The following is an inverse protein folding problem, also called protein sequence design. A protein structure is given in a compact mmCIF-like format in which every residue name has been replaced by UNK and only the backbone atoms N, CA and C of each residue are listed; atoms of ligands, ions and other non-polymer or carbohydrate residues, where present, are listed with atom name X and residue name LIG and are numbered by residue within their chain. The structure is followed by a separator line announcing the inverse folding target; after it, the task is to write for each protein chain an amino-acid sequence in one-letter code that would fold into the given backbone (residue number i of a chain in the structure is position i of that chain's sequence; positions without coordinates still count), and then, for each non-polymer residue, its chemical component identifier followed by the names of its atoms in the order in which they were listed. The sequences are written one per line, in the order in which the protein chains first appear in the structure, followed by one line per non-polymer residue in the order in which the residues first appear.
data_IF_591430298259
#
_entry.id   IF_591430298259
#
_cell.length_a   1.000
_cell.length_b   1.000
_cell.length_c   1.000
_cell.angle_alpha   90.00
_cell.angle_beta   90.00
_cell.angle_gamma   90.00
#
_symmetry.space_group_name_H-M   'P 1'
#
loop_
_entity.id
_entity.type
_entity.pdbx_description
1 polymer ?
#
# COMPACT_ATOMS: atom_id res chain seq x y z
N UNK A 1 -18.44 11.72 2.30
CA UNK A 1 -17.45 11.39 3.08
C UNK A 1 -16.84 11.18 1.94
N UNK A 2 -15.57 11.55 2.16
CA UNK A 2 -14.04 11.06 0.74
C UNK A 2 -13.16 10.50 1.63
N UNK A 3 -12.60 9.65 0.89
CA UNK A 3 -11.52 8.76 1.60
C UNK A 3 -10.38 8.44 1.03
N UNK A 4 -8.82 9.19 1.18
CA UNK A 4 -8.10 8.43 0.28
C UNK A 4 -7.60 7.29 0.52
N UNK A 5 -7.63 6.11 -0.17
CA UNK A 5 -7.11 5.19 0.13
C UNK A 5 -5.73 4.65 -0.08
N UNK A 6 -4.85 5.67 -0.25
CA UNK A 6 -3.40 5.29 -0.85
C UNK A 6 -2.30 6.12 0.28
N UNK A 7 -1.99 6.45 1.28
CA UNK A 7 -1.47 6.79 2.18
C UNK A 7 -0.44 6.22 2.89
N UNK A 8 1.12 6.79 2.36
CA UNK A 8 2.15 6.00 3.26
C UNK A 8 2.65 7.18 4.40
N UNK A 9 2.35 6.35 5.81
CA UNK A 9 2.31 7.29 6.89
C UNK A 9 3.92 7.31 7.22
N UNK A 10 4.93 7.45 6.37
CA UNK A 10 6.52 7.43 6.69
C UNK A 10 6.84 8.69 7.61
N UNK A 11 6.51 10.27 7.61
CA UNK A 11 7.09 10.90 8.64
C UNK A 11 6.19 11.42 9.23
N UNK A 12 5.21 10.94 10.31
CA UNK A 12 4.54 11.28 11.25
C UNK A 12 5.27 11.52 12.43
N UNK A 13 5.86 12.45 13.29
CA UNK A 13 6.49 12.82 14.48
C UNK A 13 6.34 11.59 15.38
N UNK A 14 4.99 11.10 15.64
CA UNK A 14 5.04 9.48 16.70
C UNK A 14 5.53 8.45 15.99
N UNK A 15 5.98 8.25 15.17
CA UNK A 15 6.57 7.07 14.89
C UNK A 15 7.78 7.22 13.88
N UNK A 16 8.31 8.30 14.13
CA UNK A 16 9.66 8.84 13.40
C UNK A 16 10.69 9.18 14.58
N UNK A 17 11.01 8.68 15.78
CA UNK A 17 11.58 8.63 16.69
C UNK A 17 12.77 8.08 16.61
N UNK A 18 13.00 6.94 16.09
CA UNK A 18 14.00 6.34 15.87
C UNK A 18 15.08 6.42 14.41
N UNK A 19 15.99 7.05 14.67
CA UNK A 19 16.68 7.34 13.70
C UNK A 19 17.45 6.87 12.47
N UNK A 20 17.70 5.08 12.99
CA UNK A 20 17.83 4.37 11.95
C UNK A 20 16.64 4.35 11.14
N UNK A 21 15.33 3.93 11.47
CA UNK A 21 14.42 3.56 10.99
C UNK A 21 14.03 4.28 10.04
N UNK A 22 14.23 5.79 10.47
CA UNK A 22 13.72 7.44 9.21
C UNK A 22 14.82 7.44 8.44
N UNK A 23 15.81 6.93 8.37
CA UNK A 23 17.15 7.40 7.09
C UNK A 23 16.37 5.48 6.58
N UNK A 24 16.11 4.84 6.84
CA UNK A 24 15.75 3.56 6.37
C UNK A 24 14.71 4.06 5.35
N UNK A 25 13.98 4.66 5.85
CA UNK A 25 12.57 5.03 4.99
C UNK A 25 12.71 6.07 4.54
N UNK A 26 13.34 7.06 4.54
CA UNK A 26 13.88 8.06 3.50
C UNK A 26 14.69 7.37 2.44
N UNK A 27 15.25 6.47 2.91
CA UNK A 27 15.96 5.72 1.51
C UNK A 27 15.16 4.72 0.73
N UNK A 28 14.05 3.61 1.28
CA UNK A 28 13.15 3.31 0.69
C UNK A 28 12.30 3.99 -0.55
N UNK A 29 11.59 5.46 0.07
CA UNK A 29 10.75 5.90 -0.54
C UNK A 29 11.26 6.63 -1.43
N UNK A 30 12.81 7.49 -1.26
CA UNK A 30 13.51 8.29 -2.22
C UNK A 30 12.55 9.48 -1.59
N UNK A 31 12.66 9.67 -0.60
CA UNK A 31 11.98 10.69 0.10
C UNK A 31 13.11 11.73 1.15
N UNK A 32 14.43 11.59 0.83
CA UNK A 32 15.54 12.38 1.15
C UNK A 32 15.40 13.96 1.86
N UNK A 33 14.67 14.26 1.62
CA UNK A 33 14.13 16.05 2.21
C UNK A 33 12.97 16.23 3.19
N UNK A 34 12.67 14.71 3.09
CA UNK A 34 11.30 14.73 4.40
C UNK A 34 11.52 15.12 5.66
N UNK A 35 10.79 15.80 5.88
CA UNK A 35 11.37 15.55 7.35
C UNK A 35 9.90 15.13 8.53
N UNK A 36 9.86 14.75 9.78
CA UNK A 36 8.64 14.61 10.26
C UNK A 36 8.09 15.76 10.91
N UNK A 37 6.62 15.52 10.98
CA UNK A 37 5.78 16.47 10.99
C UNK A 37 4.53 16.38 11.81
N UNK A 38 3.99 17.14 12.33
CA UNK A 38 2.64 16.46 13.49
C UNK A 38 1.30 16.06 12.71
N UNK A 39 0.77 15.70 13.33
CA UNK A 39 -0.29 14.93 12.62
C UNK A 39 -1.91 16.13 12.15
N UNK A 40 -1.81 17.62 13.51
CA UNK A 40 -1.98 18.33 13.18
C UNK A 40 -2.40 19.19 11.69
N UNK A 41 -1.12 19.23 11.22
CA UNK A 41 -0.82 19.28 9.63
C UNK A 41 -1.26 18.59 8.85
N UNK A 42 -1.52 17.53 8.72
CA UNK A 42 -2.48 16.40 8.14
C UNK A 42 -3.95 17.07 8.16
N UNK A 43 -4.39 17.34 9.52
CA UNK A 43 -5.39 17.74 9.89
C UNK A 43 -6.13 19.20 9.15
N UNK A 44 -5.19 19.97 8.48
CA UNK A 44 -5.18 21.05 7.95
C UNK A 44 -5.31 20.94 6.70
N UNK A 45 -4.48 20.03 6.25
CA UNK A 45 -4.49 19.92 4.66
C UNK A 45 -6.06 18.99 3.93
N UNK A 46 -6.46 17.72 4.85
CA UNK A 46 -7.62 17.28 4.86
C UNK A 46 -8.65 18.41 4.80
N UNK A 47 -8.81 18.92 5.46
CA UNK A 47 -10.03 19.68 5.69
C UNK A 47 -9.73 20.98 4.63
N UNK A 48 -8.51 21.57 3.99
CA UNK A 48 -8.38 22.29 2.91
C UNK A 48 -8.97 21.02 1.63
N UNK A 49 -8.32 19.95 1.39
CA UNK A 49 -8.69 19.44 0.27
C UNK A 49 -9.94 18.64 0.45
N UNK A 50 -10.73 18.65 1.26
CA UNK A 50 -12.10 18.26 1.33
C UNK A 50 -12.02 16.53 1.64
N UNK A 51 -11.35 16.20 2.34
CA UNK A 51 -10.92 14.74 2.72
C UNK A 51 -11.14 14.36 3.85
N UNK A 52 -11.49 13.57 4.10
CA UNK A 52 -12.51 12.97 5.71
C UNK A 52 -11.52 12.12 6.01
N UNK A 53 -11.30 10.72 5.58
CA UNK A 53 -9.93 10.13 6.48
C UNK A 53 -9.15 9.40 5.30
N UNK A 54 -8.12 8.95 5.46
CA UNK A 54 -7.10 8.54 5.23
C UNK A 54 -6.75 7.03 5.35
N UNK A 55 -6.41 5.67 4.65
CA UNK A 55 -5.97 4.93 4.63
C UNK A 55 -4.71 4.41 4.84
N UNK A 56 -4.32 4.18 6.07
CA UNK A 56 -2.28 4.47 6.05
C UNK A 56 -2.09 3.00 5.60
N UNK A 57 -1.01 2.72 5.10
CA UNK A 57 -0.41 1.59 4.07
C UNK A 57 1.10 1.70 4.75
N UNK A 58 1.23 0.32 5.51
CA UNK A 58 2.76 0.12 5.77
C UNK A 58 3.23 -0.50 4.89
N UNK A 59 4.50 -0.90 4.69
CA UNK A 59 5.16 -1.65 3.65
C UNK A 59 6.37 -2.92 4.47
N UNK A 60 6.01 -4.25 4.23
CA UNK A 60 7.31 -4.94 5.41
C UNK A 60 7.89 -5.20 3.52
N UNK A 61 9.30 -5.04 3.94
CA UNK A 61 10.09 -5.47 3.04
C UNK A 61 11.66 -6.00 3.89
N UNK A 62 11.17 -6.52 4.85
CA UNK A 62 12.04 -7.75 5.58
C UNK A 62 13.14 -8.51 5.06
N UNK A 63 12.44 -9.22 3.79
CA UNK A 63 13.11 -10.36 2.79
C UNK A 63 13.99 -9.06 2.21
N UNK A 64 13.37 -8.23 1.14
CA UNK A 64 14.17 -7.25 -0.36
C UNK A 64 14.79 -6.25 0.45
N UNK A 65 14.76 -5.49 1.49
CA UNK A 65 15.51 -4.39 1.82
C UNK A 65 16.12 -4.54 3.17
N UNK A 66 15.32 -5.64 4.17
CA UNK A 66 16.08 -5.75 5.58
C UNK A 66 15.64 -5.24 6.79
N UNK A 67 13.88 -4.86 6.31
CA UNK A 67 12.79 -3.79 7.60
C UNK A 67 11.98 -3.28 7.02
N UNK A 68 11.06 -2.43 7.71
CA UNK A 68 9.90 -2.02 7.37
C UNK A 68 9.80 -0.39 7.13
N UNK A 69 9.29 -0.13 5.79
CA UNK A 69 9.00 1.16 5.86
C UNK A 69 8.34 1.97 6.79
N UNK A 70 7.36 1.07 7.16
CA UNK A 70 6.08 1.86 8.29
C UNK A 70 5.95 0.30 8.62
N UNK A 71 5.98 -0.16 9.77
CA UNK A 71 5.10 -1.15 10.74
C UNK A 71 3.69 -1.38 10.60
N UNK A 72 2.99 -2.53 10.67
CA UNK A 72 1.62 -2.82 11.65
C UNK A 72 1.57 -2.25 12.85
N UNK A 73 2.65 -2.23 13.42
CA UNK A 73 2.92 -1.67 14.83
C UNK A 73 2.22 -0.11 14.52
N UNK A 74 3.40 0.84 14.15
CA UNK A 74 3.17 2.15 13.84
C UNK A 74 1.98 2.45 12.83
N UNK A 75 1.49 1.68 12.25
CA UNK A 75 0.13 2.25 11.76
C UNK A 75 -0.96 2.49 12.56
N UNK A 76 -0.86 1.15 13.41
CA UNK A 76 -1.64 0.95 14.62
C UNK A 76 -1.82 2.36 15.78
N UNK A 77 -0.41 2.98 16.16
CA UNK A 77 -0.06 3.56 17.06
C UNK A 77 -0.83 5.35 16.19
N UNK A 78 -0.48 5.12 15.00
CA UNK A 78 -1.40 6.51 13.99
C UNK A 78 -2.92 6.43 13.90
N UNK A 79 -3.42 5.36 13.76
CA UNK A 79 -4.67 5.10 13.66
C UNK A 79 -4.95 5.11 15.66
N UNK A 80 -4.43 5.02 16.69
CA UNK A 80 -4.80 5.38 17.94
C UNK A 80 -4.64 6.76 18.35
N UNK A 81 -3.75 7.29 17.52
CA UNK A 81 -3.39 8.91 17.85
C UNK A 81 -4.42 9.75 17.27
N UNK A 82 -5.21 9.08 16.09
CA UNK A 82 -6.16 9.76 15.48
C UNK A 82 -7.07 9.36 14.60
N UNK A 83 -7.96 8.74 15.52
CA UNK A 83 -9.04 7.41 14.98
C UNK A 83 -9.83 7.96 14.24
N UNK A 84 -10.24 9.27 14.08
CA UNK A 84 -11.32 10.19 13.51
C UNK A 84 -10.87 10.44 11.94
N UNK A 85 -9.29 10.02 11.82
CA UNK A 85 -8.81 10.90 10.67
C UNK A 85 -8.62 9.06 9.93
N UNK A 86 -7.80 8.36 10.89
CA UNK A 86 -6.97 6.91 10.40
C UNK A 86 -8.06 5.68 9.97
N UNK A 87 -7.66 5.82 8.89
CA UNK A 87 -7.79 4.00 8.85
C UNK A 87 -6.84 3.21 8.99
N UNK A 88 -6.31 2.15 9.16
CA UNK A 88 -5.09 1.05 8.91
C UNK A 88 -5.12 0.00 8.29
N UNK A 89 -4.30 -0.47 7.59
CA UNK A 89 -3.95 -1.72 6.20
C UNK A 89 -2.93 -2.19 7.01
N UNK A 90 -2.74 -3.13 6.71
CA UNK A 90 -1.74 -4.49 6.97
C UNK A 90 -0.63 -4.53 6.08
N UNK A 91 0.50 -4.92 6.05
CA UNK A 91 1.28 -5.19 4.94
C UNK A 91 2.44 -6.72 5.92
N UNK A 92 3.01 -7.05 5.21
CA UNK A 92 3.56 -8.16 5.12
C UNK A 92 4.45 -8.68 4.02
N UNK A 93 6.07 -9.15 4.34
CA UNK A 93 6.39 -9.69 3.31
C UNK A 93 6.25 -11.13 3.32
N UNK A 94 5.92 -11.72 1.60
CA UNK A 94 5.51 -13.10 1.58
C UNK A 94 6.12 -14.40 1.81
N UNK A 95 7.56 -13.91 1.77
CA UNK A 95 8.97 -14.59 2.08
C UNK A 95 9.31 -14.85 3.16
N UNK A 96 8.40 -14.40 4.41
CA UNK A 96 8.76 -14.65 5.67
C UNK A 96 7.88 -16.11 6.12
N UNK A 97 8.77 -16.36 6.97
CA UNK A 97 8.65 -17.57 7.77
C UNK A 97 7.11 -17.71 8.45
N UNK A 98 6.85 -16.54 9.39
CA UNK A 98 5.84 -16.47 10.07
C UNK A 98 4.65 -15.61 9.30
N UNK A 99 4.78 -15.19 8.27
CA UNK A 99 3.53 -14.44 7.32
C UNK A 99 2.46 -14.35 7.49
N UNK A 100 2.02 -15.43 7.55
CA UNK A 100 0.56 -16.00 8.59
C UNK A 100 -0.01 -15.50 9.58
N UNK A 101 0.82 -15.99 10.39
CA UNK A 101 1.10 -14.97 11.40
C UNK A 101 1.11 -13.45 12.14
N UNK A 102 1.80 -13.21 11.13
CA UNK A 102 2.00 -11.49 11.13
C UNK A 102 0.44 -10.79 10.40
N UNK A 103 -0.47 -11.83 9.57
CA UNK A 103 -1.90 -11.14 9.17
C UNK A 103 -2.57 -11.64 9.83
N UNK A 104 -2.55 -12.67 10.91
CA UNK A 104 -3.68 -12.97 11.79
C UNK A 104 -3.39 -12.35 13.04
N UNK A 105 -2.27 -12.27 13.57
CA UNK A 105 -2.25 -10.45 14.44
C UNK A 105 -2.49 -9.53 13.96
N UNK A 106 -2.56 -9.13 13.09
CA UNK A 106 -3.03 -7.48 12.51
C UNK A 106 -4.17 -7.69 12.21
N UNK A 107 -4.86 -8.56 11.80
CA UNK A 107 -6.58 -8.92 11.41
C UNK A 107 -7.25 -8.95 12.40
N UNK A 108 -6.58 -9.60 13.47
CA UNK A 108 -6.98 -9.88 15.04
C UNK A 108 -7.46 -9.12 15.80
N UNK A 109 -5.72 -9.10 16.29
CA UNK A 109 -5.46 -8.05 17.47
C UNK A 109 -5.41 -6.50 17.05
N UNK A 110 -4.53 -6.11 16.01
CA UNK A 110 -4.54 -4.94 15.49
C UNK A 110 -6.15 -4.70 14.94
N UNK A 111 -6.61 -4.87 14.50
CA UNK A 111 -7.89 -4.46 13.99
C UNK A 111 -7.79 -3.17 12.60
N UNK A 112 -6.53 -3.81 12.11
CA UNK A 112 -6.20 -3.07 10.59
C UNK A 112 -7.35 -4.36 9.21
N UNK A 113 -7.71 -2.97 8.29
CA UNK A 113 -8.53 -3.26 8.16
C UNK A 113 -8.67 -4.18 6.32
N UNK A 114 -7.23 -3.81 5.86
CA UNK A 114 -6.87 -4.60 4.56
C UNK A 114 -5.46 -4.66 4.72
N UNK A 115 -5.27 -5.29 3.08
CA UNK A 115 -3.94 -5.53 3.14
C UNK A 115 -3.33 -4.35 1.45
N UNK A 116 -1.75 -4.37 2.49
CA UNK A 116 -0.99 -4.21 1.21
C UNK A 116 0.18 -4.31 0.88
N UNK A 117 0.53 -4.92 -0.44
CA UNK A 117 1.69 -5.43 -0.89
C UNK A 117 2.04 -4.73 -1.92
N UNK A 118 4.00 -4.62 -2.12
CA UNK A 118 3.78 -4.10 -3.45
C UNK A 118 4.66 -4.83 -4.09
N UNK A 119 4.44 -5.66 -5.03
CA UNK A 119 4.95 -6.78 -5.95
C UNK A 119 6.39 -6.39 -6.42
N UNK A 120 6.69 -5.15 -6.88
CA UNK A 120 8.15 -4.79 -7.52
C UNK A 120 8.96 -4.94 -6.33
N UNK A 121 8.79 -4.13 -5.37
CA UNK A 121 9.53 -4.22 -4.01
C UNK A 121 9.74 -5.55 -3.77
N UNK A 122 8.59 -6.26 -3.09
CA UNK A 122 8.78 -7.29 -2.73
C UNK A 122 9.01 -8.37 -3.75
N UNK A 123 9.76 -8.30 -4.64
CA UNK A 123 10.03 -8.91 -5.61
C UNK A 123 9.28 -10.32 -6.19
N UNK A 124 7.70 -10.39 -6.03
CA UNK A 124 6.74 -11.59 -6.18
C UNK A 124 5.83 -11.57 -7.00
N UNK A 125 5.43 -12.60 -7.95
CA UNK A 125 4.01 -12.31 -8.92
C UNK A 125 3.15 -12.30 -8.21
N UNK A 126 1.97 -11.66 -8.77
CA UNK A 126 0.56 -12.07 -8.10
C UNK A 126 -0.14 -12.85 -7.54
N UNK A 127 0.59 -13.82 -9.21
CA UNK A 127 0.05 -15.56 -9.18
C UNK A 127 0.47 -16.51 -8.66
N UNK A 128 1.62 -16.33 -8.40
CA UNK A 128 2.72 -17.08 -7.55
C UNK A 128 1.81 -17.82 -6.29
N UNK A 129 1.97 -19.28 -6.49
CA UNK A 129 1.56 -20.62 -5.67
C UNK A 129 1.85 -20.20 -4.07
N UNK A 130 2.53 -19.31 -3.66
CA UNK A 130 3.27 -18.65 -2.41
C UNK A 130 1.88 -17.85 -1.45
N UNK A 131 1.92 -16.93 -2.62
CA UNK A 131 0.66 -16.15 -1.95
C UNK A 131 -0.77 -16.60 -1.59
N UNK A 132 -0.93 -17.78 -1.77
CA UNK A 132 -2.60 -18.15 -2.01
C UNK A 132 -3.00 -18.35 -0.28
N UNK A 133 -2.50 -18.71 0.95
CA UNK A 133 -2.44 -18.57 1.70
C UNK A 133 -2.77 -17.31 2.24
N UNK A 134 -2.15 -15.89 1.82
CA UNK A 134 -2.74 -14.79 2.07
C UNK A 134 -3.49 -14.55 1.29
N UNK A 135 -4.13 -14.79 0.41
CA UNK A 135 -5.27 -14.44 -0.22
C UNK A 135 -6.42 -15.06 0.64
N UNK A 136 -6.35 -16.49 0.96
CA UNK A 136 -7.64 -17.26 1.50
C UNK A 136 -7.58 -16.64 2.87
N UNK A 137 -6.43 -16.15 3.59
CA UNK A 137 -6.82 -14.81 4.78
C UNK A 137 -7.37 -13.95 5.05
N UNK A 138 -6.98 -13.43 3.72
CA UNK A 138 -7.61 -11.66 3.31
C UNK A 138 -9.00 -12.23 3.26
N UNK A 139 -9.44 -13.82 2.50
CA UNK A 139 -10.95 -13.50 2.04
C UNK A 139 -11.56 -14.36 3.45
N UNK A 140 -10.99 -15.26 4.04
CA UNK A 140 -11.82 -15.47 5.67
C UNK A 140 -11.70 -14.54 6.35
N UNK A 141 -10.98 -13.30 6.32
CA UNK A 141 -11.47 -11.83 7.23
C UNK A 141 -11.95 -10.88 6.72
N UNK A 142 -12.14 -11.04 5.30
CA UNK A 142 -13.12 -10.52 4.38
C UNK A 142 -12.52 -8.71 4.30
N UNK A 143 -10.89 -8.86 4.04
CA UNK A 143 -10.35 -7.60 3.46
C UNK A 143 -10.01 -7.70 2.43
N UNK A 144 -9.93 -6.45 2.38
CA UNK A 144 -9.44 -5.85 1.13
C UNK A 144 -8.02 -6.47 0.59
N UNK A 145 -7.13 -5.99 -0.56
CA UNK A 145 -6.02 -5.70 -0.57
C UNK A 145 -5.17 -4.87 -1.47
N UNK A 146 -4.73 -4.02 -1.44
CA UNK A 146 -4.37 -2.93 -2.04
C UNK A 146 -3.27 -3.42 -2.87
N UNK A 147 -2.73 -3.53 -3.83
CA UNK A 147 -1.57 -3.41 -4.92
C UNK A 147 -1.17 -2.39 -5.12
N UNK A 148 0.81 -1.82 -4.93
CA UNK A 148 1.12 -1.27 -5.62
C UNK A 148 1.24 -1.68 -6.99
N UNK A 149 0.96 -1.21 -7.98
CA UNK A 149 1.36 -1.63 -9.50
C UNK A 149 1.89 -0.42 -10.34
N UNK A 150 2.28 -1.37 -11.80
CA UNK A 150 2.62 -0.19 -12.80
C UNK A 150 3.96 0.03 -12.08
N UNK A 151 4.73 1.50 -12.23
CA UNK A 151 5.94 1.86 -11.99
C UNK A 151 6.27 1.74 -10.63
N UNK A 152 7.42 1.39 -10.04
CA UNK A 152 7.78 1.69 -8.67
C UNK A 152 9.05 2.84 -9.05
N UNK A 153 9.31 3.43 -8.36
CA UNK A 153 10.24 4.77 -8.55
C UNK A 153 11.83 3.80 -8.05
N UNK A 154 11.68 2.89 -7.50
CA UNK A 154 13.01 2.41 -7.51
C UNK A 154 13.80 1.72 -8.17
N UNK A 155 15.21 2.00 -8.29
CA UNK A 155 16.15 1.82 -9.50
C UNK A 155 16.39 0.20 -9.51
N UNK A 156 16.60 -0.74 -8.35
CA UNK A 156 16.07 -2.23 -8.39
C UNK A 156 15.05 -2.75 -8.86
N UNK A 157 13.99 -2.37 -8.61
CA UNK A 157 12.53 -2.76 -8.48
C UNK A 157 12.20 -2.96 -10.02
N UNK A 158 11.64 -4.56 -10.33
CA UNK A 158 11.41 -4.46 -11.54
C UNK A 158 10.03 -4.41 -11.84
N UNK A 159 9.89 -3.69 -13.03
CA UNK A 159 8.18 -3.53 -13.53
C UNK A 159 6.93 -4.79 -13.62
N UNK A 160 7.89 -5.94 -13.91
CA UNK A 160 7.07 -7.08 -14.59
C UNK A 160 6.30 -7.87 -13.49
N UNK A 161 6.81 -7.28 -11.94
CA UNK A 161 5.57 -7.72 -10.88
C UNK A 161 4.59 -6.81 -11.04
N UNK A 162 4.55 -5.68 -11.30
CA UNK A 162 3.17 -4.74 -10.73
C UNK A 162 2.60 -4.52 -12.33
N UNK A 163 2.36 -5.73 -12.85
CA UNK A 163 1.75 -5.54 -14.13
C UNK A 163 0.61 -5.83 -14.00
N UNK A 164 -0.94 -5.12 -14.72
CA UNK A 164 -1.98 -5.04 -14.21
C UNK A 164 -2.63 -6.71 -14.72
N UNK A 165 -2.20 -6.95 -15.70
CA UNK A 165 -2.57 -8.32 -15.73
C UNK A 165 -2.15 -9.42 -15.11
N UNK A 166 -1.19 -9.45 -14.51
CA UNK A 166 -0.57 -9.94 -13.23
C UNK A 166 -1.21 -10.41 -12.01
N UNK A 167 -2.44 -10.08 -11.81
CA UNK A 167 -3.96 -9.85 -11.14
C UNK A 167 -4.82 -10.57 -11.40
N UNK A 168 -5.04 -10.73 -12.90
CA UNK A 168 -6.07 -11.28 -13.79
C UNK A 168 -6.23 -12.96 -13.42
N UNK A 169 -5.34 -13.78 -13.07
CA UNK A 169 -5.49 -14.93 -12.49
C UNK A 169 -6.15 -14.83 -10.73
N UNK A 170 -5.38 -14.07 -10.28
CA UNK A 170 -5.75 -14.29 -8.62
C UNK A 170 -7.65 -13.68 -8.61
N UNK A 171 -7.94 -12.79 -9.53
CA UNK A 171 -9.03 -12.17 -9.73
C UNK A 171 -10.02 -13.44 -10.06
N UNK A 172 -10.06 -14.04 -11.22
CA UNK A 172 -10.63 -15.58 -10.91
C UNK A 172 -10.17 -16.68 -10.18
N UNK A 173 -9.46 -16.86 -9.76
CA UNK A 173 -9.13 -18.12 -8.67
C UNK A 173 -9.70 -17.69 -7.27
N UNK A 174 -9.98 -15.83 -6.73
CA UNK A 174 -10.57 -15.63 -5.29
C UNK A 174 -11.69 -14.24 -6.10
N UNK A 175 -12.69 -14.75 -6.17
CA UNK A 175 -13.57 -13.54 -6.88
C UNK A 175 -14.19 -12.83 -5.41
N UNK A 176 -14.11 -13.47 -4.57
CA UNK A 176 -14.45 -12.69 -2.82
C UNK A 176 -13.95 -11.83 -2.74
N UNK A 177 -12.42 -12.13 -2.93
CA UNK A 177 -11.29 -10.90 -2.87
C UNK A 177 -11.67 -9.54 -3.30
N UNK A 178 -11.54 -8.76 -2.71
CA UNK A 178 -11.54 -7.59 -3.52
C UNK A 178 -9.95 -6.84 -3.98
N UNK A 179 -9.76 -6.39 -4.99
CA UNK A 179 -8.49 -6.17 -5.19
C UNK A 179 -8.57 -4.50 -6.04
N UNK A 180 -7.54 -4.25 -5.37
CA UNK A 180 -7.37 -2.71 -5.69
C UNK A 180 -5.89 -2.33 -6.23
N UNK A 181 -5.68 -2.29 -7.85
CA UNK A 181 -4.89 -2.02 -8.47
C UNK A 181 -4.52 -0.43 -8.05
N UNK A 182 -3.28 -0.38 -7.40
CA UNK A 182 -2.65 1.26 -7.32
C UNK A 182 -2.39 1.78 -8.44
N UNK A 183 -2.54 3.35 -8.43
CA UNK A 183 -1.78 3.57 -9.22
C UNK A 183 -2.27 3.85 -10.69
N UNK A 184 -3.82 3.29 -10.61
CA UNK A 184 -4.11 2.82 -12.28
C UNK A 184 -2.87 1.94 -13.05
N UNK A 185 -2.53 1.35 -12.11
CA UNK A 185 -1.32 0.32 -12.60
C UNK A 185 -0.53 0.67 -13.99
N UNK A 186 0.00 2.81 -13.63
CA UNK A 186 0.30 3.59 -14.66
C UNK A 186 2.10 2.64 -14.82
N UNK A 187 2.35 2.80 -15.90
CA UNK A 187 1.55 3.48 -17.43
C UNK A 187 0.61 2.49 -17.94
N UNK A 188 0.68 1.35 -17.26
CA UNK A 188 -0.70 -0.06 -18.29
C UNK A 188 -1.71 0.92 -17.71
N UNK A 189 -2.52 1.57 -18.15
CA UNK A 189 -3.97 2.40 -17.49
C UNK A 189 -4.86 1.59 -18.65
N UNK A 190 -4.83 1.16 -19.73
CA UNK A 190 -6.14 0.40 -20.53
C UNK A 190 -5.60 -1.35 -19.92
N UNK A 191 -4.90 -1.68 -19.27
CA UNK A 191 -4.71 -2.83 -19.07
C UNK A 191 -5.62 -2.95 -17.87
N UNK A 192 -5.43 -1.90 -16.77
CA UNK A 192 -6.32 -1.48 -15.34
C UNK A 192 -8.03 -1.48 -15.88
N UNK A 193 -7.78 -0.60 -16.72
CA UNK A 193 -9.61 -0.36 -17.32
C UNK A 193 -10.38 -1.44 -17.78
N UNK A 194 -9.27 -2.15 -18.39
CA UNK A 194 -9.88 -3.56 -19.12
C UNK A 194 -10.08 -4.47 -17.89
N UNK A 195 -9.10 -4.68 -16.80
CA UNK A 195 -9.15 -5.89 -15.72
C UNK A 195 -10.32 -5.18 -14.59
N UNK A 196 -10.71 -3.88 -14.56
CA UNK A 196 -12.04 -3.51 -13.79
C UNK A 196 -13.42 -3.66 -14.53
N UNK A 197 -13.16 -3.72 -15.85
CA UNK A 197 -14.28 -3.53 -16.67
C UNK A 197 -14.68 -4.89 -16.29
N UNK A 198 -14.03 -6.04 -16.50
CA UNK A 198 -13.94 -7.43 -16.63
C UNK A 198 -14.51 -8.11 -15.34
N UNK A 199 -13.91 -7.64 -14.31
CA UNK A 199 -14.28 -8.47 -12.90
C UNK A 199 -14.55 -7.44 -11.95
N UNK A 200 -15.02 -8.05 -11.46
CA UNK A 200 -16.19 -6.87 -10.57
C UNK A 200 -15.63 -7.03 -8.64
N UNK A 201 -14.32 -7.86 -8.65
CA UNK A 201 -13.72 -7.60 -7.80
C UNK A 201 -12.78 -7.13 -7.58
N UNK A 202 -12.52 -6.33 -8.83
CA UNK A 202 -11.32 -5.36 -9.44
C UNK A 202 -11.56 -3.73 -9.35
N UNK A 203 -10.87 -3.47 -8.55
CA UNK A 203 -10.70 -1.58 -8.30
C UNK A 203 -9.49 -0.72 -8.32
N UNK A 204 -9.89 0.11 -8.97
CA UNK A 204 -8.10 1.25 -8.88
C UNK A 204 -8.23 2.45 -8.00
N UNK A 205 -7.14 3.04 -7.62
CA UNK A 205 -7.07 4.12 -7.27
C UNK A 205 -6.49 4.87 -8.56
N UNK A 206 -6.54 6.11 -8.23
CA UNK A 206 -6.20 6.90 -8.86
C UNK A 206 -4.75 8.47 -8.33
N UNK A 207 -3.83 7.43 -7.47
CA UNK A 207 -3.04 8.36 -6.74
C UNK A 207 -1.90 8.20 -7.91
N UNK A 208 -1.15 9.10 -7.50
CA UNK A 208 -0.12 9.52 -8.46
C UNK A 208 -0.29 9.89 -10.19
N UNK A 209 -1.50 9.81 -10.19
CA UNK A 209 -1.84 9.87 -12.00
C UNK A 209 -1.53 10.74 -12.35
N UNK A 210 -1.20 11.96 -11.73
CA UNK A 210 -0.50 13.67 -12.45
C UNK A 210 0.75 13.07 -13.22
N UNK A 211 0.79 11.94 -12.95
CA UNK A 211 2.47 11.23 -13.59
C UNK A 211 1.85 11.22 -15.47
N UNK A 212 0.66 11.00 -15.41
CA UNK A 212 0.44 10.99 -17.09
C UNK A 212 0.93 11.61 -17.95
N UNK A 213 1.29 13.42 -17.31
CA UNK A 213 1.56 14.54 -17.63
C UNK A 213 2.57 15.35 -18.00
N UNK A 214 3.48 14.38 -17.78
CA UNK A 214 5.18 14.89 -17.50
C UNK A 214 5.42 16.41 -17.80
N UNK A 215 4.84 16.57 -19.11
CA UNK A 215 4.89 18.15 -19.66
C UNK A 215 4.04 19.37 -18.12
N UNK A 216 2.83 18.63 -17.89
CA UNK A 216 2.15 19.81 -16.68
C UNK A 216 2.92 19.54 -15.85
N UNK A 217 3.55 18.53 -15.01
CA UNK A 217 4.88 18.25 -14.09
C UNK A 217 5.85 19.00 -14.27
N UNK A 218 5.77 19.24 -15.00
CA UNK A 218 7.28 20.26 -15.40
C UNK A 218 7.29 21.07 -15.99
N UNK A 219 5.62 21.90 -15.55
CA UNK A 219 5.77 23.18 -15.96
C UNK A 219 5.11 24.52 -14.40
N UNK A 220 5.16 23.25 -13.31
CA UNK A 220 4.36 23.78 -12.00
C UNK A 220 5.97 23.69 -11.31
#
# INVERSE_FOLDING_TARGET
MVIDVHVHPGFYEKISGDKEELEFRKKQAHWDLMSPFPVELTRTQMKFAHVDKLVLLPMDLTTSAGGWVVSNEQVCTMVQEAPDLFFGFASVDPYREDALEVLEKAFKEQGLMGLYLNPSKQAFFPDDPMMDKIYEKCVEYNKPIIFSAGMSFCDDCLMKYGKPLNFEPVAIKYPELRICIGHMGWPFIYETAAMILKYPNVYADTSMLYMDSPEQFMKD
#
